data_IF_771611716264
#
_entry.id   IF_771611716264
#
_cell.length_a   1.000
_cell.length_b   1.000
_cell.length_c   1.000
_cell.angle_alpha   90.00
_cell.angle_beta   90.00
_cell.angle_gamma   90.00
#
_symmetry.space_group_name_H-M   'P 1'
#
loop_
_entity.id
_entity.type
_entity.pdbx_description
1 polymer ?
#
# COMPACT_ATOMS: atom_id res chain seq x y z
N UNK A 1 -19.72 5.02 -1.88
CA UNK A 1 -18.67 4.74 -1.81
C UNK A 1 -17.89 5.32 -0.80
N UNK A 2 -16.27 4.45 -0.03
CA UNK A 2 -15.96 5.22 0.84
C UNK A 2 -15.11 6.38 0.53
N UNK A 3 -15.03 6.59 -0.86
CA UNK A 3 -14.20 8.00 -1.46
C UNK A 3 -15.41 8.90 -1.23
N UNK A 4 -16.49 8.77 -1.94
CA UNK A 4 -17.31 9.28 -1.72
C UNK A 4 -18.19 9.96 -0.98
N UNK A 5 -17.97 9.10 0.02
CA UNK A 5 -18.71 9.30 1.98
C UNK A 5 -17.77 10.63 2.43
N UNK A 6 -16.59 10.21 2.41
CA UNK A 6 -15.20 11.18 2.85
C UNK A 6 -15.57 12.23 2.22
N UNK A 7 -15.16 12.24 0.66
CA UNK A 7 -15.55 14.29 0.32
C UNK A 7 -16.84 14.25 0.50
N UNK A 8 -17.75 13.82 0.95
CA UNK A 8 -19.42 14.23 0.62
C UNK A 8 -18.91 15.20 2.05
N UNK A 9 -18.48 15.15 3.08
CA UNK A 9 -18.36 15.57 4.54
C UNK A 9 -17.18 17.10 4.12
N UNK A 10 -16.69 17.40 2.91
CA UNK A 10 -15.57 18.25 2.86
C UNK A 10 -14.00 17.92 2.81
N UNK A 11 -13.56 16.97 2.92
CA UNK A 11 -12.23 16.05 3.06
C UNK A 11 -11.39 16.37 1.72
N UNK A 12 -10.46 16.99 2.14
CA UNK A 12 -9.36 16.95 0.63
C UNK A 12 -9.19 16.00 -0.04
N UNK A 13 -8.90 15.68 -1.21
CA UNK A 13 -8.33 14.28 -2.10
C UNK A 13 -7.24 13.69 -1.28
N UNK A 14 -6.17 14.99 -1.19
CA UNK A 14 -4.78 14.75 -0.76
C UNK A 14 -4.76 14.09 0.81
N UNK A 15 -5.77 13.95 1.87
CA UNK A 15 -5.75 13.32 2.41
C UNK A 15 -6.79 11.52 2.55
N UNK A 16 -6.47 11.37 1.37
CA UNK A 16 -7.21 10.06 1.08
C UNK A 16 -5.96 9.31 -0.03
N UNK A 17 -5.56 8.04 0.49
CA UNK A 17 -5.51 6.91 0.08
C UNK A 17 -5.84 6.14 -0.47
N UNK A 18 -6.59 5.70 -1.75
CA UNK A 18 -6.80 4.31 -2.01
C UNK A 18 -6.48 3.48 -1.73
N UNK A 19 -5.89 2.78 -0.49
CA UNK A 19 -5.24 1.16 -0.49
C UNK A 19 -5.69 -0.17 -0.74
N UNK A 20 -6.76 0.03 -1.90
CA UNK A 20 -6.70 -1.26 -2.20
C UNK A 20 -6.38 -1.89 -3.37
N UNK A 21 -5.66 -2.65 -2.61
CA UNK A 21 -4.26 -3.24 -4.24
C UNK A 21 -4.65 -3.35 -5.28
N UNK A 22 -6.31 -3.98 -5.38
CA UNK A 22 -7.22 -4.82 -6.53
C UNK A 22 -8.37 -4.17 -6.98
N UNK A 23 -8.14 -2.99 -7.76
CA UNK A 23 -9.25 -2.06 -7.87
C UNK A 23 -9.89 -2.68 -9.35
N UNK A 24 -11.07 -2.43 -9.13
CA UNK A 24 -11.95 -2.19 -10.85
C UNK A 24 -11.66 -1.19 -11.48
N UNK A 25 -11.53 -1.21 -12.72
CA UNK A 25 -11.34 -0.24 -13.48
C UNK A 25 -12.24 0.96 -13.50
N UNK A 26 -13.51 0.90 -12.96
CA UNK A 26 -14.28 1.27 -12.98
C UNK A 26 -13.91 2.29 -12.03
N UNK A 27 -13.73 2.10 -10.78
CA UNK A 27 -13.56 2.82 -9.24
C UNK A 27 -11.81 3.43 -9.66
N UNK A 28 -10.90 2.64 -10.28
CA UNK A 28 -9.68 3.74 -10.57
C UNK A 28 -9.88 5.02 -11.59
N UNK A 29 -11.18 4.69 -12.58
CA UNK A 29 -11.45 5.90 -12.98
C UNK A 29 -12.54 6.98 -12.47
N UNK A 30 -12.90 6.50 -11.68
CA UNK A 30 -13.59 7.35 -10.09
C UNK A 30 -12.87 7.98 -9.49
N UNK A 31 -11.84 7.27 -8.72
CA UNK A 31 -10.98 7.96 -8.17
C UNK A 31 -10.01 8.88 -8.82
N UNK A 32 -9.83 9.18 -10.22
CA UNK A 32 -8.93 9.63 -10.90
C UNK A 32 -9.73 11.26 -11.50
N UNK A 33 -11.63 10.86 -11.66
CA UNK A 33 -12.11 11.84 -11.86
C UNK A 33 -12.81 12.66 -10.82
N UNK A 34 -12.22 12.25 -9.60
CA UNK A 34 -12.48 13.03 -7.90
C UNK A 34 -11.23 13.58 -7.30
N UNK A 35 -10.73 13.21 -8.19
CA UNK A 35 -8.59 14.14 -7.60
C UNK A 35 -8.33 13.06 -6.23
N UNK A 36 -8.42 12.00 -6.27
CA UNK A 36 -7.79 11.08 -5.27
C UNK A 36 -6.45 10.31 -5.95
N UNK A 37 -5.46 10.84 -5.51
CA UNK A 37 -4.14 11.04 -6.35
C UNK A 37 -3.53 9.56 -6.23
N UNK A 38 -3.43 9.31 -4.64
CA UNK A 38 -2.68 8.13 -4.31
C UNK A 38 -3.09 6.91 -3.94
N UNK A 39 -2.45 5.45 -4.21
CA UNK A 39 -3.15 4.47 -4.03
C UNK A 39 -2.23 3.42 -4.36
N UNK A 40 -2.59 2.25 -3.15
CA UNK A 40 -1.60 1.01 -3.96
C UNK A 40 -1.67 0.21 -4.93
N UNK A 41 -0.79 -1.04 -5.10
CA UNK A 41 -0.73 -1.89 -5.98
C UNK A 41 0.25 -3.27 -5.51
N UNK A 42 -0.05 -4.28 -6.09
CA UNK A 42 1.17 -5.38 -5.38
C UNK A 42 1.17 -6.15 -6.84
N UNK A 43 0.62 -5.69 -8.15
CA UNK A 43 0.97 -7.24 -9.02
C UNK A 43 1.10 -6.13 -10.44
N UNK A 44 1.59 -6.32 -11.38
CA UNK A 44 1.96 -6.30 -13.27
C UNK A 44 0.28 -5.74 -13.54
N UNK A 45 -0.76 -6.34 -13.46
CA UNK A 45 -2.31 -6.29 -13.90
C UNK A 45 -2.56 -4.65 -13.50
N UNK A 46 -2.25 -5.08 -11.96
CA UNK A 46 -3.01 -3.27 -11.56
C UNK A 46 -2.15 -2.32 -12.38
N UNK A 47 -1.07 -2.08 -11.93
CA UNK A 47 -0.33 -1.13 -12.93
C UNK A 47 -0.73 -0.91 -14.39
N UNK A 48 -1.05 -2.11 -14.97
CA UNK A 48 -1.18 -2.26 -16.36
C UNK A 48 -2.91 -1.03 -16.31
N UNK A 49 -3.91 -1.47 -15.22
CA UNK A 49 -5.10 -1.05 -15.07
C UNK A 49 -4.97 0.51 -14.95
N UNK A 50 -3.96 1.01 -13.91
CA UNK A 50 -3.60 2.49 -13.57
C UNK A 50 -3.30 3.30 -14.95
N UNK A 51 -2.39 2.45 -15.52
CA UNK A 51 -1.67 3.46 -16.60
C UNK A 51 -2.59 3.72 -17.88
N UNK A 52 -3.74 2.90 -18.19
CA UNK A 52 -4.91 2.58 -18.54
C UNK A 52 -5.70 4.46 -18.62
N UNK A 53 -6.06 3.97 -17.07
CA UNK A 53 -7.30 4.76 -16.71
C UNK A 53 -7.06 5.86 -15.95
N UNK A 54 -5.92 6.36 -15.25
CA UNK A 54 -5.86 7.22 -14.80
C UNK A 54 -4.91 8.18 -14.78
N UNK A 55 -5.05 9.09 -15.95
CA UNK A 55 -3.94 10.13 -16.84
C UNK A 55 -3.58 10.71 -15.80
N UNK A 56 -3.84 11.16 -14.44
CA UNK A 56 -3.23 11.70 -13.39
C UNK A 56 -2.57 11.12 -12.24
N UNK A 57 -2.98 9.96 -11.65
CA UNK A 57 -2.15 8.94 -11.13
C UNK A 57 -0.63 9.32 -10.93
N UNK A 58 -0.01 9.91 -10.48
CA UNK A 58 1.67 9.31 -10.79
C UNK A 58 2.08 8.90 -9.23
N UNK A 59 1.25 8.77 -8.49
CA UNK A 59 1.33 8.59 -6.91
C UNK A 59 1.13 7.62 -6.58
N UNK A 60 1.94 6.24 -6.72
CA UNK A 60 1.59 4.41 -6.89
C UNK A 60 2.50 4.18 -5.08
N UNK A 61 1.90 3.52 -4.48
CA UNK A 61 2.43 2.70 -3.05
C UNK A 61 2.64 1.40 -3.09
N UNK A 62 3.72 0.94 -3.39
CA UNK A 62 3.88 -0.26 -3.94
C UNK A 62 3.36 -1.16 -2.66
N UNK A 63 2.40 -2.69 -2.36
CA UNK A 63 2.43 -3.09 -1.08
C UNK A 63 3.42 -4.56 -0.98
N UNK A 64 3.98 -4.29 -0.32
CA UNK A 64 4.77 -5.78 0.57
C UNK A 64 4.00 -6.89 1.07
N UNK A 65 4.09 -7.88 1.09
CA UNK A 65 3.74 -8.94 1.92
C UNK A 65 4.47 -9.15 3.21
N UNK A 66 3.46 -9.21 4.21
CA UNK A 66 4.55 -9.50 5.34
C UNK A 66 4.07 -11.24 6.22
N UNK A 67 4.88 -11.47 7.24
CA UNK A 67 4.79 -12.70 7.73
C UNK A 67 3.73 -12.14 8.49
N UNK A 68 2.57 -12.69 8.31
CA UNK A 68 0.85 -12.67 9.31
C UNK A 68 1.17 -14.14 9.52
N UNK A 69 2.01 -14.87 9.56
CA UNK A 69 1.48 -16.42 10.47
C UNK A 69 1.04 -16.06 11.62
N UNK A 70 1.50 -15.14 12.81
CA UNK A 70 1.21 -15.22 14.07
C UNK A 70 0.13 -13.85 14.33
N UNK A 71 -1.07 -13.42 13.17
CA UNK A 71 -2.08 -12.53 12.89
C UNK A 71 -3.21 -13.47 13.24
N UNK A 72 -4.48 -12.69 13.71
CA UNK A 72 -5.86 -13.54 13.63
C UNK A 72 -6.05 -13.45 12.62
N UNK A 73 -6.26 -12.54 11.59
CA UNK A 73 -6.57 -12.47 10.16
C UNK A 73 -5.06 -11.96 9.32
N UNK A 74 -5.27 -12.90 8.35
CA UNK A 74 -3.90 -13.73 7.48
C UNK A 74 -4.52 -12.17 6.49
N UNK A 75 -3.85 -11.64 5.94
CA UNK A 75 -3.81 -10.99 4.50
C UNK A 75 -2.70 -10.85 3.24
N UNK A 76 -1.91 -11.33 4.10
CA UNK A 76 -0.62 -11.28 3.17
C UNK A 76 -0.50 -12.78 1.95
N UNK A 77 -1.29 -13.88 2.41
CA UNK A 77 -1.82 -14.75 1.57
C UNK A 77 -2.88 -14.44 -0.08
N UNK A 78 -3.23 -13.40 0.33
CA UNK A 78 -4.59 -12.53 -0.77
C UNK A 78 -3.50 -11.15 -1.27
N UNK A 79 -2.97 -10.35 -0.29
CA UNK A 79 -2.04 -9.52 -0.61
C UNK A 79 -0.82 -8.91 -0.40
N UNK A 80 -0.18 -8.08 -1.48
CA UNK A 80 1.48 -7.88 -1.23
C UNK A 80 2.66 -8.69 -1.74
N UNK A 81 3.07 -7.85 -2.42
CA UNK A 81 4.22 -8.71 -3.27
C UNK A 81 5.35 -9.50 -2.85
N UNK A 82 5.69 -10.48 -2.90
CA UNK A 82 6.87 -10.68 -2.27
C UNK A 82 8.04 -9.84 -2.78
N UNK A 83 8.87 -9.77 -1.79
CA UNK A 83 10.21 -8.89 -2.01
C UNK A 83 11.14 -9.33 -3.31
N UNK A 84 10.90 -10.95 -3.45
CA UNK A 84 11.28 -10.95 -4.82
C UNK A 84 10.87 -10.77 -6.33
N UNK A 85 9.97 -10.28 -6.24
CA UNK A 85 8.85 -9.66 -7.12
C UNK A 85 8.92 -8.15 -7.34
N UNK A 86 9.38 -7.50 -5.86
CA UNK A 86 9.22 -6.28 -6.22
C UNK A 86 9.79 -5.79 -7.00
N UNK A 87 11.05 -5.61 -7.28
CA UNK A 87 12.25 -5.01 -8.49
C UNK A 87 11.26 -5.09 -9.56
N UNK A 88 10.68 -6.00 -9.89
CA UNK A 88 10.36 -7.04 -11.16
C UNK A 88 8.97 -5.42 -11.53
N UNK A 89 8.23 -5.47 -10.42
CA UNK A 89 7.27 -4.48 -9.97
C UNK A 89 7.34 -3.16 -10.64
N UNK A 90 8.88 -2.26 -9.89
CA UNK A 90 9.08 -1.34 -10.31
C UNK A 90 10.34 -0.76 -11.60
N UNK A 91 10.82 -1.80 -11.88
CA UNK A 91 10.69 -1.85 -13.37
C UNK A 91 9.65 -1.45 -14.68
N UNK A 92 8.75 -2.15 -14.08
CA UNK A 92 7.56 -2.49 -15.44
C UNK A 92 6.92 -0.84 -14.75
N UNK A 93 6.59 -0.40 -13.43
CA UNK A 93 6.47 0.94 -13.46
C UNK A 93 6.67 1.88 -14.01
N UNK A 94 8.26 1.74 -14.25
CA UNK A 94 9.03 2.69 -14.80
C UNK A 94 8.63 2.61 -16.40
N UNK A 95 8.25 1.38 -16.79
CA UNK A 95 8.64 1.13 -18.44
C UNK A 95 6.94 1.82 -18.85
N UNK A 96 6.24 1.99 -17.91
CA UNK A 96 4.95 2.34 -18.05
C UNK A 96 5.03 3.70 -17.50
N UNK A 97 5.80 4.44 -17.18
CA UNK A 97 5.70 5.95 -16.95
C UNK A 97 5.21 6.48 -15.61
N UNK A 98 4.38 5.54 -14.74
CA UNK A 98 3.96 5.61 -13.39
C UNK A 98 5.22 5.74 -12.72
N UNK A 99 4.58 6.57 -11.72
CA UNK A 99 5.67 7.33 -10.58
C UNK A 99 4.95 6.51 -9.24
N UNK A 100 6.54 5.44 -8.45
CA UNK A 100 6.11 4.79 -7.34
C UNK A 100 6.54 6.38 -6.26
N UNK A 101 6.02 6.34 -5.43
CA UNK A 101 6.40 7.36 -4.05
C UNK A 101 6.44 6.32 -2.90
N UNK A 102 6.16 5.47 -3.14
CA UNK A 102 6.39 4.72 -1.25
C UNK A 102 6.35 3.21 -1.85
N UNK A 103 6.22 2.78 0.03
CA UNK A 103 5.82 1.37 0.18
C UNK A 103 4.95 1.02 1.17
N UNK A 104 4.06 0.27 1.01
CA UNK A 104 3.25 0.14 2.07
C UNK A 104 3.35 -1.36 2.57
N UNK A 105 3.08 -1.35 3.76
CA UNK A 105 2.59 -3.26 4.21
C UNK A 105 1.42 -2.99 5.82
N UNK A 106 0.97 -4.10 5.73
CA UNK A 106 0.18 -4.67 6.66
C UNK A 106 0.30 -5.35 7.64
N UNK A 107 0.88 -5.96 8.72
CA UNK A 107 0.99 -7.45 9.64
C UNK A 107 -0.50 -7.99 10.10
N UNK A 108 -1.32 -7.65 9.42
CA UNK A 108 -2.90 -8.14 9.87
C UNK A 108 -3.08 -7.88 11.46
N UNK A 109 -4.76 -7.80 11.50
CA UNK A 109 -5.42 -7.73 12.32
C UNK A 109 -5.02 -8.59 13.58
N UNK A 110 -4.62 -7.81 14.90
CA UNK A 110 -4.76 -8.52 15.90
C UNK A 110 -3.60 -9.18 16.11
N UNK A 111 -2.32 -8.61 15.51
CA UNK A 111 -0.58 -8.92 15.65
C UNK A 111 -0.38 -9.05 17.09
N UNK A 112 -0.16 -10.44 17.57
CA UNK A 112 0.38 -10.35 18.57
C UNK A 112 2.31 -10.94 18.92
N UNK A 113 2.84 -10.23 18.12
CA UNK A 113 4.02 -10.22 17.85
C UNK A 113 4.48 -8.85 17.18
N UNK A 114 4.77 -7.72 17.96
CA UNK A 114 5.69 -6.47 17.37
C UNK A 114 6.88 -6.44 16.58
N UNK A 115 7.94 -7.79 16.66
CA UNK A 115 8.68 -8.02 15.85
C UNK A 115 8.38 -7.88 14.22
N UNK A 116 6.92 -8.15 14.08
CA UNK A 116 6.76 -8.35 12.41
C UNK A 116 6.43 -6.95 12.08
N UNK A 117 6.01 -6.15 12.78
CA UNK A 117 6.53 -4.80 12.13
C UNK A 117 7.94 -4.75 11.67
N UNK A 118 9.20 -4.45 12.81
CA UNK A 118 10.69 -4.65 12.56
C UNK A 118 10.73 -5.28 11.72
N UNK A 119 10.03 -6.33 11.14
CA UNK A 119 10.78 -7.19 9.88
C UNK A 119 9.79 -6.55 8.63
N UNK A 120 9.21 -6.48 8.67
CA UNK A 120 8.49 -5.41 7.64
C UNK A 120 9.02 -3.99 7.43
N UNK A 121 8.94 -3.15 8.39
CA UNK A 121 9.64 -1.98 8.10
C UNK A 121 11.22 -2.34 7.36
N UNK A 122 11.86 -3.70 7.38
CA UNK A 122 13.15 -3.47 7.18
C UNK A 122 13.12 -4.19 5.66
N UNK A 123 12.16 -5.12 5.26
CA UNK A 123 11.87 -5.23 3.89
C UNK A 123 11.57 -4.08 3.11
N UNK A 124 10.72 -3.33 3.95
CA UNK A 124 10.20 -1.98 3.10
C UNK A 124 11.35 -0.92 2.98
N UNK A 125 12.21 -1.09 3.30
CA UNK A 125 14.10 -0.57 3.23
C UNK A 125 14.48 -0.76 2.11
N UNK A 126 14.63 -2.28 2.13
CA UNK A 126 15.34 -3.20 1.17
C UNK A 126 14.36 -2.61 -0.50
N UNK A 127 12.92 -2.18 -0.73
CA UNK A 127 12.38 -2.05 -1.55
C UNK A 127 12.52 -0.65 -1.63
N UNK A 128 12.82 0.35 -0.84
CA UNK A 128 13.36 2.10 -1.04
C UNK A 128 14.75 2.11 -1.63
N UNK A 129 15.33 0.93 -1.18
CA UNK A 129 16.76 0.53 -2.06
C UNK A 129 16.70 0.24 -3.47
N UNK A 130 15.76 -0.45 -3.84
CA UNK A 130 15.79 -1.07 -4.97
C UNK A 130 15.13 0.24 -6.05
N UNK A 131 14.22 1.06 -5.38
CA UNK A 131 13.51 2.35 -5.64
C UNK A 131 14.28 2.88 -6.40
N UNK A 132 15.32 3.61 -5.94
CA UNK A 132 16.58 4.22 -5.73
C UNK A 132 17.63 4.08 -6.48
N UNK A 133 17.84 2.62 -6.77
CA UNK A 133 18.57 1.98 -7.92
C UNK A 133 17.87 2.50 -9.27
N UNK A 134 16.48 2.13 -9.64
CA UNK A 134 15.74 2.44 -10.50
C UNK A 134 15.33 3.86 -11.23
N UNK A 135 15.75 4.57 -9.94
CA UNK A 135 15.84 6.54 -9.88
C UNK A 135 13.98 6.76 -9.77
N UNK A 136 13.75 5.74 -8.94
CA UNK A 136 12.47 6.51 -7.96
C UNK A 136 13.05 7.22 -6.79
N UNK A 137 11.86 8.17 -6.22
CA UNK A 137 12.19 9.31 -5.24
C UNK A 137 11.12 9.10 -4.62
N UNK A 138 11.17 7.86 -3.38
CA UNK A 138 10.33 7.21 -2.41
C UNK A 138 10.38 8.05 -1.43
N UNK A 139 8.90 8.71 -0.78
CA UNK A 139 9.09 9.47 0.02
C UNK A 139 7.93 9.04 1.29
N UNK A 140 7.45 8.05 0.54
CA UNK A 140 5.99 7.16 1.82
C UNK A 140 6.25 5.81 2.31
N UNK A 141 6.26 5.99 3.24
CA UNK A 141 5.92 5.03 4.56
C UNK A 141 4.72 4.68 4.72
N UNK A 142 4.07 3.89 4.24
CA UNK A 142 2.31 3.30 4.86
C UNK A 142 2.63 1.89 5.56
N UNK A 143 2.71 2.16 7.31
CA UNK A 143 2.64 1.28 8.50
C UNK A 143 1.31 0.24 8.28
N UNK A 144 0.32 0.67 7.51
CA UNK A 144 -0.79 -0.19 7.63
C UNK A 144 -1.57 0.03 8.50
N UNK A 145 -1.67 -1.44 9.63
CA UNK A 145 -3.17 -1.27 10.79
C UNK A 145 -2.42 -2.92 11.37
N UNK A 146 -3.41 -2.90 12.27
CA UNK A 146 -3.14 -3.97 13.31
C UNK A 146 -2.72 -3.92 14.36
N UNK A 147 -2.94 -2.73 14.75
CA UNK A 147 -3.01 -2.30 16.26
C UNK A 147 -4.54 -2.73 16.98
N UNK A 148 -3.59 -2.93 18.44
CA UNK A 148 -5.28 -3.31 19.25
C UNK A 148 -6.19 -2.26 19.41
N UNK A 149 -7.38 -1.98 19.44
CA UNK A 149 -8.27 -0.58 19.93
C UNK A 149 -8.96 -1.15 21.48
N UNK A 150 -8.51 -2.06 22.20
CA UNK A 150 -8.92 -2.26 23.32
C UNK A 150 -7.84 -2.82 24.42
N UNK A 151 -8.08 -2.46 25.49
CA UNK A 151 -6.59 -2.73 26.81
C UNK A 151 -7.61 -4.08 27.04
N UNK A 152 -8.25 -4.85 26.32
CA UNK A 152 -8.57 -6.21 26.83
C UNK A 152 -7.25 -7.03 25.78
N UNK A 153 -6.49 -6.51 25.22
CA UNK A 153 -5.43 -7.46 24.30
C UNK A 153 -4.21 -7.70 24.82
N UNK A 154 -3.37 -9.45 24.66
CA UNK A 154 -2.40 -9.23 25.43
C UNK A 154 -1.22 -8.61 24.92
N UNK A 155 -1.03 -7.89 23.31
CA UNK A 155 -0.49 -7.16 23.39
C UNK A 155 -1.18 -5.44 23.44
N UNK A 156 -0.41 -4.42 24.27
CA UNK A 156 -1.23 -3.46 24.10
C UNK A 156 -0.55 -2.21 23.08
N UNK A 157 -0.65 -1.07 23.08
CA UNK A 157 -0.82 -0.36 21.68
C UNK A 157 0.50 0.30 21.95
N UNK A 158 0.81 0.79 23.18
CA UNK A 158 2.45 1.12 23.02
C UNK A 158 3.70 0.22 23.16
N UNK A 159 3.28 -1.04 23.17
CA UNK A 159 4.41 -2.28 23.14
C UNK A 159 4.42 -2.62 21.45
N UNK A 160 3.71 -2.28 20.98
CA UNK A 160 4.00 -2.41 19.59
C UNK A 160 4.61 -1.39 19.02
#
# INVERSE_FOLDING_TARGET
TEIQLVQSLGVDPNRIIYANPCKQVSQIKYASAHGVQMMTFDSEVELMKVARCHENAKRLVLRIATDDSKAVCRLSVKFGAPLKACRGLLERAKELGLDVIGVSFHVGSGCTDADTYTKAIADARCVFDMGEELGFNMDLLDIGGGFPGSEDTELKFEEV
#
